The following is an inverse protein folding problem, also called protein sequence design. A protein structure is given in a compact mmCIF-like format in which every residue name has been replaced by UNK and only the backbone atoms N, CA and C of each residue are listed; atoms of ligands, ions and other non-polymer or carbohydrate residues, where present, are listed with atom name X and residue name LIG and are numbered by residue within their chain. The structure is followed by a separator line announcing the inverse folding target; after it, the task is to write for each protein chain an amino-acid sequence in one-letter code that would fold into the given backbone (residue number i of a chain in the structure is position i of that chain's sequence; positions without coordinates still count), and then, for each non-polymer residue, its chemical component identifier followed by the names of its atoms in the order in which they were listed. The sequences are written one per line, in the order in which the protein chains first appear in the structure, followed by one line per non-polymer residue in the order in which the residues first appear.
data_IF_217299792319
#
_entry.id   IF_217299792319
#
_cell.length_a   1.000
_cell.length_b   1.000
_cell.length_c   1.000
_cell.angle_alpha   90.00
_cell.angle_beta   90.00
_cell.angle_gamma   90.00
#
_symmetry.space_group_name_H-M   'P 1'
#
loop_
_entity.id
_entity.type
_entity.pdbx_description
1 polymer ?
#
# COMPACT_ATOMS: atom_id res chain seq x y z
N UNK A 1 11.95 -1.14 34.88
CA UNK A 1 10.49 -2.09 35.42
C UNK A 1 10.10 -2.93 34.25
N UNK A 2 10.43 -3.75 34.17
CA UNK A 2 10.29 -4.93 33.00
C UNK A 2 8.68 -5.50 33.40
N UNK A 3 7.95 -5.23 33.18
CA UNK A 3 6.17 -5.89 32.25
C UNK A 3 6.51 -7.11 32.45
N UNK A 4 6.44 -8.33 33.19
CA UNK A 4 6.43 -9.31 32.96
C UNK A 4 4.86 -9.89 32.21
N UNK A 5 4.76 -9.85 31.02
CA UNK A 5 3.71 -9.50 29.99
C UNK A 5 3.96 -11.02 29.16
N UNK A 6 3.03 -12.46 29.55
CA UNK A 6 3.22 -13.10 28.76
C UNK A 6 3.79 -13.12 27.34
N UNK A 7 4.34 -14.29 26.64
CA UNK A 7 5.10 -13.90 25.38
C UNK A 7 3.75 -14.40 24.56
N UNK A 8 2.89 -15.04 25.06
CA UNK A 8 1.79 -15.38 24.04
C UNK A 8 0.76 -14.13 23.66
N UNK A 9 0.52 -12.95 24.69
CA UNK A 9 0.17 -11.97 25.10
C UNK A 9 1.00 -10.67 23.95
N UNK A 10 2.01 -10.78 24.10
CA UNK A 10 2.81 -10.52 23.01
C UNK A 10 2.98 -10.44 21.93
N UNK A 11 2.99 -11.47 21.17
CA UNK A 11 2.25 -12.10 19.73
C UNK A 11 1.30 -11.47 19.30
N UNK A 12 0.10 -11.71 20.62
CA UNK A 12 -1.10 -11.35 19.88
C UNK A 12 -1.27 -9.77 20.08
N UNK A 13 -0.73 -8.95 20.37
CA UNK A 13 -0.53 -7.64 20.52
C UNK A 13 0.07 -6.99 18.84
N UNK A 14 1.07 -7.68 19.02
CA UNK A 14 1.98 -7.77 17.15
C UNK A 14 0.90 -8.16 16.13
N UNK A 15 -0.10 -9.18 16.33
CA UNK A 15 -0.43 -9.47 15.10
C UNK A 15 -1.41 -8.73 15.23
N UNK A 16 -2.17 -8.24 16.58
CA UNK A 16 -3.15 -7.41 16.40
C UNK A 16 -3.14 -6.09 15.36
N UNK A 17 -2.29 -5.58 15.68
CA UNK A 17 -1.67 -4.45 15.47
C UNK A 17 -1.30 -4.21 14.05
N UNK A 18 -0.54 -5.88 13.51
CA UNK A 18 -0.18 -6.10 11.72
C UNK A 18 -1.39 -6.01 11.55
N UNK A 19 -2.30 -6.63 11.60
CA UNK A 19 -3.62 -7.38 10.72
C UNK A 19 -4.40 -6.65 10.70
N UNK A 20 -4.80 -5.43 11.52
CA UNK A 20 -5.53 -4.25 11.58
C UNK A 20 -4.95 -2.94 12.01
N UNK A 21 -5.58 -1.58 10.91
CA UNK A 21 -5.35 -0.48 11.06
C UNK A 21 -6.00 0.60 12.81
N UNK A 22 -6.33 -0.44 14.10
CA UNK A 22 -7.49 0.23 14.68
C UNK A 22 -6.09 0.78 15.63
N UNK A 23 -6.43 2.67 16.09
CA UNK A 23 -5.61 3.32 17.10
C UNK A 23 -5.23 2.52 18.31
N UNK A 24 -4.00 3.11 18.84
CA UNK A 24 -3.32 2.40 19.82
C UNK A 24 -4.60 2.20 21.15
N UNK A 25 -5.13 2.78 21.33
CA UNK A 25 -6.31 2.84 21.98
C UNK A 25 -7.49 1.98 22.15
N UNK A 26 -7.94 1.60 21.21
CA UNK A 26 -8.88 0.81 20.43
C UNK A 26 -8.01 -1.01 20.50
N UNK A 27 -6.79 -1.32 20.40
CA UNK A 27 -6.16 -2.15 20.49
C UNK A 27 -6.07 -2.30 21.98
N UNK A 28 -5.58 -0.91 22.70
CA UNK A 28 -5.98 -1.69 24.22
C UNK A 28 -7.23 -2.33 24.82
N UNK A 29 -8.00 -1.68 24.21
CA UNK A 29 -9.77 -2.18 24.60
C UNK A 29 -9.61 -3.49 24.06
N UNK A 30 -9.43 -4.16 22.63
CA UNK A 30 -9.79 -5.42 22.41
C UNK A 30 -8.68 -6.11 23.68
N UNK A 31 -7.58 -5.90 23.53
CA UNK A 31 -6.82 -6.89 24.16
C UNK A 31 -7.52 -6.87 25.98
N UNK A 32 -8.00 -5.85 26.41
CA UNK A 32 -8.80 -6.21 27.68
C UNK A 32 -10.11 -7.06 27.32
N UNK A 33 -10.94 -6.62 26.10
CA UNK A 33 -11.72 -7.87 26.02
C UNK A 33 -12.23 -8.88 25.47
N UNK A 34 -10.14 -9.58 25.12
CA UNK A 34 -9.50 -10.94 25.17
C UNK A 34 -8.91 -11.17 26.58
N UNK A 35 -9.09 -10.87 27.62
CA UNK A 35 -8.82 -11.11 28.78
C UNK A 35 -7.33 -11.05 28.68
N UNK A 36 -6.76 -10.37 28.22
CA UNK A 36 -5.49 -10.14 27.86
C UNK A 36 -5.20 -8.50 28.78
N UNK A 37 -4.55 -8.54 30.31
CA UNK A 37 -4.20 -7.48 30.94
C UNK A 37 -2.49 -7.62 31.31
N UNK A 38 -2.11 -5.78 31.76
CA UNK A 38 -0.60 -5.68 31.67
C UNK A 38 -0.13 -5.71 32.78
N UNK A 39 -0.84 -5.60 33.68
CA UNK A 39 -0.60 -5.91 35.36
C UNK A 39 -1.57 -6.07 36.24
N UNK A 40 -1.78 -6.74 37.40
CA UNK A 40 -2.72 -6.83 38.10
C UNK A 40 -2.91 -6.08 38.92
N UNK A 41 -2.78 -5.08 39.01
CA UNK A 41 -2.99 -3.84 39.88
C UNK A 41 -2.82 -2.41 38.45
N UNK A 42 -3.13 -2.77 37.29
CA UNK A 42 -3.42 -1.77 36.01
C UNK A 42 -3.97 -2.79 34.87
N UNK A 43 -4.52 -3.41 34.81
CA UNK A 43 -5.57 -4.23 33.39
C UNK A 43 -5.29 -3.74 32.21
N UNK A 44 -5.48 -2.46 32.12
CA UNK A 44 -5.21 -1.19 30.55
C UNK A 44 -4.07 -1.28 30.12
N UNK A 45 -3.35 -1.77 28.65
CA UNK A 45 -2.47 -1.36 28.37
C UNK A 45 -2.55 -0.05 28.02
N UNK A 46 -1.13 1.11 28.17
CA UNK A 46 -1.30 2.18 27.79
C UNK A 46 -0.51 2.91 26.42
N UNK A 47 -1.17 3.52 25.96
CA UNK A 47 -0.45 4.02 24.63
C UNK A 47 0.63 3.75 25.20
N UNK A 48 1.70 4.24 26.07
CA UNK A 48 2.85 4.66 25.91
C UNK A 48 3.36 2.96 25.92
N UNK A 49 2.74 2.43 26.98
CA UNK A 49 3.52 0.99 26.84
C UNK A 49 3.96 -0.12 25.35
N UNK A 50 2.28 0.16 25.09
CA UNK A 50 2.06 -0.54 23.75
C UNK A 50 3.25 -0.10 22.56
N UNK A 51 3.15 1.46 22.56
CA UNK A 51 4.17 1.44 22.00
C UNK A 51 5.65 0.64 22.16
N UNK A 52 6.34 1.29 23.24
CA UNK A 52 7.43 0.96 23.90
C UNK A 52 7.27 -0.43 23.42
N UNK A 53 6.37 -1.44 23.17
CA UNK A 53 6.33 -2.76 23.29
C UNK A 53 6.73 -3.43 21.91
N UNK A 54 5.88 -1.86 20.84
CA UNK A 54 6.15 -2.40 19.38
C UNK A 54 7.24 -2.10 18.58
N UNK A 55 8.06 -1.01 19.51
CA UNK A 55 9.33 -1.17 18.98
C UNK A 55 10.37 -1.38 19.53
N UNK A 56 10.19 -2.62 20.24
CA UNK A 56 11.20 -3.37 20.66
C UNK A 56 11.62 -4.52 19.97
N UNK A 57 12.82 -4.54 18.90
CA UNK A 57 13.54 -5.00 18.44
C UNK A 57 13.74 -6.85 18.56
N UNK A 58 13.77 -6.75 20.15
CA UNK A 58 13.91 -7.94 21.06
C UNK A 58 12.99 -9.43 20.38
N UNK A 59 11.72 -8.66 19.96
CA UNK A 59 10.82 -9.68 20.07
C UNK A 59 10.33 -10.27 18.12
N UNK A 60 11.99 -9.91 17.58
CA UNK A 60 12.51 -10.32 15.93
C UNK A 60 13.85 -11.18 16.74
N UNK A 61 13.89 -11.01 17.71
CA UNK A 61 15.98 -11.80 17.81
C UNK A 61 16.78 -11.12 17.52
N UNK A 62 16.56 -9.86 17.51
CA UNK A 62 17.46 -8.63 17.12
C UNK A 62 17.78 -7.84 18.86
N UNK A 63 18.65 -7.58 18.89
CA UNK A 63 19.53 -6.45 20.16
C UNK A 63 20.52 -5.40 19.67
N UNK A 64 19.58 -4.42 19.79
CA UNK A 64 20.76 -3.05 19.72
C UNK A 64 21.48 -2.32 20.57
N UNK A 65 22.18 -2.23 20.22
CA UNK A 65 23.84 -1.47 21.47
C UNK A 65 24.49 -0.87 20.43
N UNK A 66 24.81 0.28 21.12
CA UNK A 66 25.10 1.93 20.68
C UNK A 66 24.91 2.15 19.24
N UNK A 67 23.69 1.96 18.64
CA UNK A 67 22.82 1.72 17.36
C UNK A 67 23.47 1.08 16.07
N UNK A 68 23.92 -0.60 16.60
CA UNK A 68 24.30 -1.49 15.82
C UNK A 68 23.69 -2.91 16.23
N UNK A 69 22.76 -3.29 15.20
CA UNK A 69 22.05 -4.30 15.77
C UNK A 69 22.75 -5.75 15.62
N UNK A 70 22.49 -7.19 16.37
CA UNK A 70 23.52 -7.94 16.90
C UNK A 70 22.07 -8.95 17.25
N UNK A 71 22.01 -9.98 15.94
CA UNK A 71 21.29 -11.28 16.26
C UNK A 71 21.85 -11.87 17.44
N UNK A 72 20.10 -12.12 18.43
CA UNK A 72 20.13 -12.71 19.61
C UNK A 72 20.20 -14.07 19.39
N UNK A 73 20.83 -15.17 20.55
CA UNK A 73 20.55 -16.22 20.59
C UNK A 73 19.38 -16.98 20.84
N UNK A 74 18.35 -16.34 21.14
CA UNK A 74 16.65 -16.49 21.69
C UNK A 74 15.88 -16.77 20.74
N UNK A 75 14.55 -17.46 20.29
CA UNK A 75 13.76 -17.50 19.67
C UNK A 75 12.94 -16.76 19.62
N UNK A 76 13.12 -15.78 18.35
CA UNK A 76 12.10 -15.09 17.74
C UNK A 76 10.55 -15.59 18.29
N UNK A 77 9.81 -14.13 18.61
CA UNK A 77 8.76 -13.99 19.21
C UNK A 77 7.60 -14.02 18.16
N UNK A 78 8.13 -12.85 17.01
CA UNK A 78 7.15 -13.05 16.17
C UNK A 78 8.09 -12.83 14.76
N UNK A 79 7.42 -13.29 13.67
CA UNK A 79 8.47 -12.59 12.22
C UNK A 79 8.87 -11.67 11.77
N UNK A 80 10.08 -11.22 11.09
CA UNK A 80 10.25 -9.85 10.81
C UNK A 80 9.60 -9.34 9.89
N UNK A 81 8.63 -9.71 9.41
CA UNK A 81 7.19 -9.73 7.93
C UNK A 81 6.18 -9.36 8.94
N UNK A 82 6.35 -9.54 10.21
CA UNK A 82 4.92 -9.10 11.05
C UNK A 82 5.06 -7.80 11.88
N UNK A 83 6.62 -7.63 12.39
CA UNK A 83 7.17 -6.84 13.02
C UNK A 83 7.22 -5.46 12.12
N UNK A 84 7.85 -5.62 10.75
CA UNK A 84 8.25 -4.22 9.81
C UNK A 84 6.56 -4.06 9.40
N UNK A 85 5.74 -4.77 9.29
CA UNK A 85 4.21 -4.43 9.19
C UNK A 85 3.51 -3.52 9.74
N UNK A 86 3.85 -3.38 11.35
CA UNK A 86 3.65 -3.15 12.72
C UNK A 86 4.65 -1.67 12.44
N UNK A 87 5.62 -1.74 12.47
CA UNK A 87 6.39 -0.62 12.24
C UNK A 87 5.76 0.51 11.05
N UNK A 88 5.64 0.10 9.83
CA UNK A 88 5.01 0.84 8.95
C UNK A 88 3.81 1.56 9.52
N UNK A 89 2.61 0.85 9.94
CA UNK A 89 1.56 1.32 10.73
C UNK A 89 2.09 2.24 11.97
N UNK A 90 2.84 2.26 12.68
CA UNK A 90 3.53 3.02 13.60
C UNK A 90 4.01 4.49 12.99
N UNK A 91 5.12 4.13 12.18
CA UNK A 91 5.54 5.31 10.98
C UNK A 91 4.36 6.03 10.57
N UNK A 92 3.38 5.80 10.17
CA UNK A 92 1.99 6.19 9.43
C UNK A 92 1.42 6.94 10.44
N UNK A 93 1.72 6.95 11.60
CA UNK A 93 0.57 7.24 12.92
C UNK A 93 1.04 8.86 13.04
N UNK A 94 0.58 9.60 12.61
CA UNK A 94 0.87 11.06 13.50
C UNK A 94 0.03 11.24 14.47
N UNK A 95 0.96 11.73 15.41
CA UNK A 95 0.58 11.53 16.91
C UNK A 95 -0.68 12.19 17.69
N UNK A 96 -1.59 13.03 16.81
CA UNK A 96 -2.64 13.77 16.69
C UNK A 96 -4.28 13.15 16.47
N UNK A 97 -4.23 11.92 16.87
CA UNK A 97 -5.07 11.10 16.61
C UNK A 97 -5.86 10.53 17.78
N UNK A 98 -6.60 11.68 18.00
CA UNK A 98 -8.18 11.40 18.41
C UNK A 98 -8.96 10.93 17.47
N UNK A 99 -9.97 10.58 17.53
CA UNK A 99 -11.12 10.27 16.73
C UNK A 99 -11.45 11.77 16.17
N UNK A 100 -11.30 11.97 15.08
CA UNK A 100 -11.26 13.14 14.37
C UNK A 100 -12.68 13.35 14.44
N UNK A 101 -13.15 14.52 15.25
CA UNK A 101 -14.98 14.57 14.88
C UNK A 101 -15.27 15.55 14.02
N UNK A 102 -14.59 15.54 13.05
CA UNK A 102 -14.77 16.11 11.56
C UNK A 102 -13.88 15.53 10.66
N UNK A 103 -14.64 15.12 9.35
CA UNK A 103 -14.11 14.39 8.27
C UNK A 103 -12.56 14.48 8.17
N UNK A 104 -12.25 16.06 7.32
CA UNK A 104 -11.05 16.12 7.41
C UNK A 104 -9.98 16.78 7.78
N UNK A 105 -10.27 16.70 9.80
CA UNK A 105 -9.30 17.03 10.68
C UNK A 105 -7.79 16.55 10.18
N UNK A 106 -6.66 16.87 10.81
CA UNK A 106 -5.56 15.84 10.73
C UNK A 106 -4.55 16.23 9.69
N UNK A 107 -4.64 16.86 8.81
CA UNK A 107 -3.90 17.93 7.99
C UNK A 107 -4.28 17.01 6.43
N UNK A 108 -5.29 16.83 6.19
CA UNK A 108 -5.63 15.74 4.92
C UNK A 108 -5.54 16.94 3.83
N UNK A 109 -5.59 17.81 4.09
CA UNK A 109 -5.95 19.12 3.00
C UNK A 109 -4.87 20.04 3.65
N UNK A 110 -3.97 20.75 2.74
CA UNK A 110 -3.20 22.11 3.29
C UNK A 110 -3.25 23.35 2.12
N UNK A 111 -3.21 24.29 3.17
CA UNK A 111 -2.78 25.96 2.21
C UNK A 111 -1.79 25.78 1.23
N UNK A 112 -2.42 26.02 -0.05
CA UNK A 112 -1.81 26.27 -0.87
C UNK A 112 -0.46 27.12 -0.98
N UNK A 113 -1.46 28.04 -0.12
CA UNK A 113 -0.60 30.15 0.02
C UNK A 113 0.73 29.41 1.09
N UNK A 114 0.45 29.05 2.10
CA UNK A 114 1.26 29.62 3.26
C UNK A 114 1.88 27.58 3.44
N UNK A 115 1.41 26.54 2.73
CA UNK A 115 2.19 25.35 3.30
C UNK A 115 1.16 24.79 4.50
N UNK A 116 0.11 25.72 5.51
CA UNK A 116 -0.18 25.35 6.69
C UNK A 116 -1.70 24.23 6.74
N UNK A 117 -1.98 23.60 7.46
CA UNK A 117 -3.23 22.27 7.35
C UNK A 117 -3.94 23.38 7.43
N UNK A 118 -5.24 22.78 6.69
CA UNK A 118 -6.68 22.62 7.51
C UNK A 118 -7.27 22.23 8.50
N UNK A 119 -7.73 23.26 8.88
CA UNK A 119 -7.99 22.76 10.25
C UNK A 119 -10.01 23.28 10.47
N UNK A 120 -10.60 22.14 10.41
CA UNK A 120 -11.83 21.75 11.10
C UNK A 120 -12.94 22.45 11.83
N UNK A 121 -13.55 23.68 12.08
CA UNK A 121 -14.30 24.51 12.51
C UNK A 121 -16.18 24.04 12.16
N UNK A 122 -16.82 24.09 13.70
CA UNK A 122 -17.63 23.99 13.46
C UNK A 122 -18.87 24.97 14.29
N UNK A 123 -19.41 25.58 13.25
CA UNK A 123 -20.09 27.20 13.84
C UNK A 123 -21.77 27.02 13.91
N UNK A 124 -22.22 26.89 15.07
CA UNK A 124 -23.78 26.86 15.33
C UNK A 124 -24.13 27.64 15.50
N UNK A 125 -25.42 27.83 14.55
CA UNK A 125 -26.81 29.14 14.60
C UNK A 125 -27.19 28.68 14.90
N UNK A 126 -27.71 29.41 16.35
CA UNK A 126 -29.14 29.17 16.97
C UNK A 126 -29.91 30.08 15.60
N UNK A 127 -31.55 29.16 15.49
CA UNK A 127 -32.54 30.31 14.53
C UNK A 127 -33.23 30.77 15.60
N UNK A 128 -34.26 31.55 15.18
CA UNK A 128 -35.04 32.80 15.90
C UNK A 128 -36.24 31.71 16.91
N UNK A 129 -36.35 30.55 16.12
CA UNK A 129 -37.84 29.41 16.53
C UNK A 129 -36.70 28.47 16.91
N UNK A 130 -35.99 28.76 17.64
CA UNK A 130 -34.83 28.06 18.72
C UNK A 130 -34.30 26.85 18.25
N UNK A 131 -34.10 26.85 17.12
CA UNK A 131 -33.69 25.59 16.37
C UNK A 131 -31.83 25.80 15.79
N UNK A 132 -31.06 24.79 16.50
CA UNK A 132 -29.76 24.73 15.76
C UNK A 132 -29.29 24.19 14.92
N UNK A 133 -28.41 25.33 13.86
CA UNK A 133 -28.02 24.54 12.74
C UNK A 133 -26.54 24.80 12.60
N UNK A 134 -26.08 23.96 12.77
CA UNK A 134 -24.12 23.24 12.36
C UNK A 134 -23.88 23.37 11.49
N UNK A 135 -22.79 24.36 11.02
CA UNK A 135 -22.30 24.34 9.71
C UNK A 135 -20.49 23.98 10.06
N UNK A 136 -20.26 22.80 9.14
CA UNK A 136 -18.51 22.72 9.03
C UNK A 136 -17.78 23.42 8.06
N UNK A 137 -16.92 24.28 8.67
CA UNK A 137 -15.82 24.80 7.96
C UNK A 137 -14.78 24.27 8.12
N UNK A 138 -13.76 24.59 6.88
CA UNK A 138 -12.11 24.36 6.65
C UNK A 138 -11.56 25.62 6.39
N UNK A 139 -11.11 25.69 7.65
CA UNK A 139 -10.20 27.23 7.32
C UNK A 139 -8.77 27.04 7.44
N UNK A 140 -7.92 27.81 6.84
CA UNK A 140 -6.64 27.75 6.92
C UNK A 140 -5.76 28.00 8.48
N UNK A 141 -4.96 27.16 8.93
CA UNK A 141 -4.77 27.20 10.52
C UNK A 141 -3.62 28.08 10.38
N UNK A 142 -2.71 28.58 9.66
CA UNK A 142 -1.85 30.00 10.13
C UNK A 142 -2.60 30.88 10.90
N UNK A 143 -2.57 31.35 12.20
CA UNK A 143 -2.64 32.11 12.98
C UNK A 143 -1.91 33.99 12.50
N UNK A 144 -0.51 33.43 11.64
CA UNK A 144 0.16 34.89 11.74
C UNK A 144 0.35 34.61 9.98
N UNK A 145 -0.71 34.71 9.39
CA UNK A 145 -0.66 34.95 7.68
C UNK A 145 0.22 36.29 7.15
N UNK A 146 0.75 35.88 6.35
CA UNK A 146 1.67 37.35 5.38
C UNK A 146 0.23 38.13 5.09
N UNK A 147 0.70 39.84 4.92
CA UNK A 147 -0.34 40.43 4.71
C UNK A 147 -1.15 40.00 3.30
N UNK A 148 -0.33 39.31 2.32
CA UNK A 148 -0.63 39.21 0.90
C UNK A 148 -1.65 38.07 0.84
N UNK A 149 -1.92 37.42 2.03
CA UNK A 149 -2.33 36.29 2.27
C UNK A 149 -4.08 36.32 2.16
N UNK A 150 -4.87 35.87 1.52
CA UNK A 150 -6.44 36.01 1.72
C UNK A 150 -6.85 34.64 3.01
N UNK A 151 -8.14 35.00 3.19
CA UNK A 151 -8.80 34.40 4.00
C UNK A 151 -9.40 32.84 3.72
N UNK A 152 -8.81 32.41 3.62
CA UNK A 152 -8.70 30.65 3.26
C UNK A 152 -9.69 29.93 3.80
N UNK A 153 -11.04 29.59 3.20
CA UNK A 153 -12.11 29.06 4.36
C UNK A 153 -12.88 28.43 3.25
N UNK A 154 -13.56 27.57 3.57
CA UNK A 154 -14.48 26.36 2.85
C UNK A 154 -15.55 25.93 3.66
N UNK A 155 -16.53 25.82 3.15
CA UNK A 155 -17.52 24.99 3.36
C UNK A 155 -17.39 23.43 3.03
N UNK A 156 -18.16 22.52 4.10
CA UNK A 156 -17.35 21.23 3.95
C UNK A 156 -18.03 20.79 2.35
N UNK A 157 -19.24 20.81 2.49
CA UNK A 157 -19.63 20.69 1.04
C UNK A 157 -19.54 21.18 -0.10
N UNK A 158 -18.78 22.41 -0.21
CA UNK A 158 -18.03 23.19 -1.31
C UNK A 158 -16.81 22.16 -1.48
N UNK A 159 -16.24 21.89 -0.99
CA UNK A 159 -14.76 21.07 -1.09
C UNK A 159 -15.17 19.64 -1.19
N UNK A 160 -16.29 19.27 -0.68
CA UNK A 160 -16.57 17.71 -0.80
C UNK A 160 -16.63 18.14 -2.72
N UNK A 161 -18.09 18.96 -2.92
CA UNK A 161 -17.92 19.29 -4.62
C UNK A 161 -16.57 19.32 -5.27
N UNK A 162 -15.92 20.09 -4.88
CA UNK A 162 -14.17 20.12 -5.51
C UNK A 162 -13.58 18.43 -5.56
N UNK A 163 -13.70 18.16 -4.74
CA UNK A 163 -12.76 17.33 -4.53
C UNK A 163 -13.80 15.68 -5.34
N UNK A 164 -15.44 15.92 -5.95
CA UNK A 164 -16.15 15.05 -6.31
C UNK A 164 -15.56 15.48 -7.86
N UNK A 165 -15.41 16.41 -8.29
CA UNK A 165 -14.85 17.04 -9.30
C UNK A 165 -13.77 16.55 -9.96
N UNK A 166 -12.79 16.84 -9.51
CA UNK A 166 -11.27 16.28 -9.34
C UNK A 166 -11.32 14.66 -9.60
N UNK A 167 -12.47 13.95 -9.37
CA UNK A 167 -12.21 12.29 -8.59
C UNK A 167 -13.16 11.82 -10.24
N UNK A 168 -14.51 12.96 -10.83
CA UNK A 168 -14.74 12.70 -12.34
C UNK A 168 -13.81 12.92 -13.26
N UNK A 169 -13.02 14.33 -12.90
CA UNK A 169 -12.13 14.13 -14.39
C UNK A 169 -11.13 12.92 -14.46
N UNK A 170 -11.27 11.62 -13.48
CA UNK A 170 -10.50 10.45 -13.71
C UNK A 170 -11.62 9.70 -14.72
N UNK A 171 -12.59 9.80 -15.20
CA UNK A 171 -13.51 8.81 -15.31
C UNK A 171 -13.85 8.79 -17.24
N UNK A 172 -13.53 8.32 -18.08
CA UNK A 172 -13.70 8.50 -19.23
C UNK A 172 -15.52 8.55 -19.01
N UNK A 173 -15.81 9.60 -20.02
CA UNK A 173 -17.31 9.54 -20.00
C UNK A 173 -18.06 8.67 -20.99
N UNK A 174 -17.31 8.75 -22.08
CA UNK A 174 -17.84 7.67 -23.04
C UNK A 174 -17.67 6.49 -23.22
N UNK A 175 -19.08 5.84 -22.59
CA UNK A 175 -19.21 4.31 -22.16
C UNK A 175 -18.10 3.35 -23.27
N UNK A 176 -18.45 3.41 -24.59
CA UNK A 176 -17.65 2.83 -25.47
C UNK A 176 -16.04 3.11 -25.56
N UNK A 177 -15.90 4.10 -25.39
CA UNK A 177 -13.85 4.13 -25.33
C UNK A 177 -13.35 3.90 -24.29
N UNK A 178 -14.64 3.79 -22.77
CA UNK A 178 -13.66 2.83 -21.62
C UNK A 178 -14.01 1.69 -21.62
N UNK A 179 -14.99 0.63 -22.44
CA UNK A 179 -15.13 -0.33 -22.76
C UNK A 179 -14.32 -0.74 -23.86
N UNK A 180 -13.74 0.05 -24.97
CA UNK A 180 -12.85 -0.32 -25.78
C UNK A 180 -11.39 -0.22 -24.73
N UNK A 181 -11.09 0.47 -24.26
CA UNK A 181 -10.03 0.46 -23.43
C UNK A 181 -9.69 -0.25 -21.97
N UNK A 182 -10.13 -0.78 -21.71
CA UNK A 182 -10.71 -1.93 -20.32
C UNK A 182 -10.68 -3.26 -21.59
N UNK A 183 -11.35 -3.80 -22.55
CA UNK A 183 -10.81 -4.71 -23.19
C UNK A 183 -9.27 -4.77 -23.44
N UNK A 184 -8.90 -4.05 -23.98
CA UNK A 184 -7.70 -4.03 -24.82
C UNK A 184 -6.44 -4.27 -23.91
N UNK A 185 -6.87 -3.35 -22.65
CA UNK A 185 -6.28 -3.47 -21.52
C UNK A 185 -6.15 -5.21 -21.03
N UNK A 186 -7.12 -5.91 -21.05
CA UNK A 186 -7.67 -6.96 -20.59
C UNK A 186 -6.86 -8.01 -21.56
N UNK A 187 -6.69 -7.97 -22.63
CA UNK A 187 -6.60 -8.65 -23.98
C UNK A 187 -4.84 -8.77 -23.79
N UNK A 188 -3.86 -7.38 -23.85
CA UNK A 188 -3.11 -7.16 -23.67
C UNK A 188 -2.19 -7.95 -22.84
N UNK A 189 -2.86 -7.80 -20.92
CA UNK A 189 -1.91 -8.66 -20.20
C UNK A 189 -2.74 -9.94 -20.21
N UNK A 190 -3.49 -10.44 -20.85
CA UNK A 190 -3.71 -11.88 -21.37
C UNK A 190 -3.01 -12.68 -22.79
N UNK A 191 -2.13 -11.76 -23.34
CA UNK A 191 -1.34 -12.13 -23.95
C UNK A 191 -0.04 -12.05 -23.62
N UNK A 192 0.33 -11.12 -22.57
CA UNK A 192 1.65 -11.63 -22.38
C UNK A 192 1.67 -12.74 -20.96
N UNK A 193 0.48 -12.91 -20.40
CA UNK A 193 0.63 -14.13 -19.35
C UNK A 193 0.74 -15.37 -20.02
N UNK A 194 -0.10 -15.54 -21.01
CA UNK A 194 0.35 -16.81 -22.01
C UNK A 194 1.63 -17.12 -22.94
N UNK A 195 2.34 -15.86 -22.88
CA UNK A 195 4.07 -15.87 -23.62
C UNK A 195 4.69 -16.54 -22.40
N UNK A 196 4.34 -15.80 -21.20
CA UNK A 196 5.32 -16.45 -20.15
C UNK A 196 4.64 -18.19 -19.15
N UNK A 197 3.67 -18.21 -19.94
CA UNK A 197 2.98 -19.53 -19.17
C UNK A 197 3.42 -20.26 -20.53
N UNK A 198 3.84 -20.13 -21.83
CA UNK A 198 4.18 -21.29 -22.82
C UNK A 198 5.77 -21.22 -22.94
N UNK A 199 6.30 -20.02 -22.29
CA UNK A 199 7.69 -19.87 -21.73
C UNK A 199 8.12 -20.73 -20.94
N UNK A 200 7.36 -20.68 -19.76
CA UNK A 200 7.61 -21.75 -18.76
C UNK A 200 7.46 -23.26 -19.22
N UNK A 201 6.63 -23.15 -19.96
CA UNK A 201 6.09 -25.01 -20.03
C UNK A 201 7.26 -25.66 -21.56
N UNK A 202 8.25 -24.74 -22.11
CA UNK A 202 8.70 -25.08 -22.79
C UNK A 202 10.03 -25.03 -21.98
N UNK A 203 10.60 -24.32 -21.22
CA UNK A 203 11.48 -24.66 -20.06
C UNK A 203 11.28 -25.72 -19.72
N UNK A 204 10.12 -25.79 -18.73
CA UNK A 204 10.18 -27.03 -17.66
C UNK A 204 10.31 -28.75 -18.75
N UNK A 205 10.04 -28.49 -19.75
CA UNK A 205 9.88 -29.72 -20.73
C UNK A 205 11.32 -29.92 -20.87
N UNK A 206 12.26 -28.80 -21.40
CA UNK A 206 13.59 -29.06 -21.21
C UNK A 206 14.13 -29.58 -20.76
N UNK A 207 13.95 -29.09 -19.54
CA UNK A 207 14.53 -29.70 -18.15
C UNK A 207 14.21 -30.90 -17.75
N UNK A 208 12.95 -31.19 -18.29
CA UNK A 208 12.97 -32.97 -18.30
C UNK A 208 13.16 -34.21 -18.81
N UNK A 209 13.52 -33.01 -20.27
CA UNK A 209 14.37 -34.02 -21.36
C UNK A 209 15.91 -34.22 -21.17
N UNK A 210 16.65 -33.18 -20.24
CA UNK A 210 17.82 -33.11 -19.49
C UNK A 210 17.75 -33.77 -18.68
N UNK A 211 16.80 -34.10 -17.84
CA UNK A 211 17.11 -35.09 -16.63
C UNK A 211 16.92 -36.47 -16.90
N UNK A 212 16.05 -36.79 -18.14
CA UNK A 212 15.92 -38.18 -18.90
C UNK A 212 17.24 -38.68 -19.86
N UNK A 213 17.83 -37.38 -19.64
CA UNK A 213 19.02 -38.11 -20.42
C UNK A 213 20.59 -38.01 -19.24
N UNK A 214 20.10 -37.63 -18.81
CA UNK A 214 21.08 -37.68 -17.65
C UNK A 214 20.92 -39.05 -16.89
N UNK A 215 19.61 -39.27 -16.72
CA UNK A 215 19.92 -40.80 -16.22
C UNK A 215 19.84 -41.78 -16.77
N UNK A 216 19.23 -42.06 -18.51
CA UNK A 216 20.08 -42.65 -19.67
C UNK A 216 21.31 -43.06 -19.28
N UNK A 217 21.93 -41.69 -19.04
CA UNK A 217 23.73 -41.45 -19.21
C UNK A 217 24.00 -42.65 -18.00
N UNK A 218 23.25 -42.18 -16.72
CA UNK A 218 23.75 -42.92 -16.16
C UNK A 218 23.24 -44.41 -15.77
N UNK A 219 22.54 -44.76 -16.35
CA UNK A 219 22.38 -46.42 -16.65
C UNK A 219 23.88 -46.90 -17.71
N UNK A 220 24.14 -46.07 -18.54
CA UNK A 220 24.81 -46.59 -20.17
C UNK A 220 25.84 -46.98 -19.24
N UNK A 221 26.53 -46.03 -18.22
CA UNK A 221 27.53 -45.99 -17.39
C UNK A 221 27.56 -47.19 -16.66
N UNK A 222 26.75 -47.63 -15.99
CA UNK A 222 26.26 -48.80 -14.87
C UNK A 222 26.57 -49.83 -15.97
N UNK A 223 25.83 -50.32 -16.73
CA UNK A 223 25.92 -51.13 -18.01
C UNK A 223 27.21 -50.99 -17.94
N UNK A 224 28.41 -50.51 -17.77
CA UNK A 224 29.74 -50.75 -18.45
C UNK A 224 30.19 -50.25 -19.63
N UNK A 225 29.40 -49.83 -20.28
CA UNK A 225 29.25 -49.61 -21.96
C UNK A 225 30.62 -48.15 -22.14
N UNK A 226 30.47 -47.63 -20.92
CA UNK A 226 31.15 -45.92 -21.24
C UNK A 226 32.32 -46.18 -20.52
N UNK A 227 33.15 -45.42 -20.65
CA UNK A 227 34.44 -45.22 -19.61
C UNK A 227 34.54 -43.77 -18.76
N UNK A 228 35.32 -43.77 -17.76
CA UNK A 228 34.82 -42.57 -16.62
C UNK A 228 35.29 -41.77 -17.09
N UNK A 229 36.30 -41.27 -18.02
CA UNK A 229 36.83 -40.07 -18.62
C UNK A 229 35.52 -39.35 -19.71
N UNK A 230 34.47 -40.22 -20.71
CA UNK A 230 33.68 -39.62 -21.14
C UNK A 230 32.57 -39.32 -20.25
N UNK A 231 32.34 -40.17 -19.61
CA UNK A 231 30.68 -40.00 -18.33
C UNK A 231 31.04 -38.97 -17.78
N UNK A 232 32.05 -38.59 -16.57
CA UNK A 232 32.29 -36.97 -16.52
C UNK A 232 32.07 -35.54 -17.22
N UNK A 233 32.56 -35.97 -18.87
CA UNK A 233 32.58 -34.81 -19.95
C UNK A 233 31.48 -34.80 -19.86
N UNK A 234 30.09 -35.58 -20.21
CA UNK A 234 29.38 -35.67 -20.86
C UNK A 234 27.84 -34.87 -19.54
N UNK A 235 28.22 -35.87 -18.46
CA UNK A 235 27.46 -35.35 -17.14
C UNK A 235 27.98 -33.76 -17.02
N UNK A 236 28.95 -33.28 -16.76
CA UNK A 236 29.43 -31.90 -16.89
C UNK A 236 28.83 -31.40 -17.81
N UNK A 237 28.59 -31.47 -18.70
CA UNK A 237 27.70 -31.00 -20.20
C UNK A 237 26.41 -30.53 -19.41
N UNK A 238 25.86 -31.60 -19.34
CA UNK A 238 24.43 -31.58 -18.95
C UNK A 238 23.69 -30.81 -17.72
N UNK A 239 24.87 -31.17 -16.26
CA UNK A 239 24.97 -30.56 -15.90
C UNK A 239 24.74 -28.96 -15.69
N UNK A 240 25.55 -28.46 -16.77
CA UNK A 240 25.61 -27.11 -16.66
C UNK A 240 24.39 -26.43 -17.21
N UNK A 241 23.58 -27.41 -18.55
CA UNK A 241 22.64 -27.05 -19.20
C UNK A 241 21.50 -27.14 -18.24
N UNK A 242 21.34 -28.22 -17.38
CA UNK A 242 20.02 -28.42 -16.32
C UNK A 242 20.58 -26.96 -15.49
N UNK A 243 21.41 -26.71 -14.82
CA UNK A 243 21.62 -25.24 -13.56
C UNK A 243 21.12 -24.33 -14.79
N UNK A 244 21.34 -23.84 -16.29
CA UNK A 244 21.21 -22.94 -16.56
C UNK A 244 19.75 -22.58 -16.91
N UNK A 245 19.10 -23.56 -17.56
CA UNK A 245 17.05 -24.05 -17.44
C UNK A 245 16.62 -23.95 -16.07
N UNK A 246 17.26 -24.38 -14.82
CA UNK A 246 16.49 -24.34 -13.35
C UNK A 246 17.09 -22.57 -12.94
N UNK A 247 18.14 -22.06 -13.64
CA UNK A 247 18.39 -20.07 -12.91
C UNK A 247 17.43 -19.58 -14.31
N UNK A 248 16.97 -19.61 -15.62
CA UNK A 248 15.64 -19.18 -16.06
C UNK A 248 14.22 -19.35 -15.75
N UNK A 249 14.17 -20.36 -14.67
CA UNK A 249 13.02 -21.12 -14.10
C UNK A 249 12.53 -20.66 -12.65
N UNK A 250 14.31 -19.77 -12.21
CA UNK A 250 13.80 -19.23 -11.29
C UNK A 250 13.99 -17.69 -11.34
N UNK A 251 14.18 -17.19 -12.02
CA UNK A 251 14.33 -15.89 -12.64
C UNK A 251 12.79 -15.61 -12.38
N UNK A 252 13.17 -14.37 -11.57
CA UNK A 252 11.72 -13.72 -10.75
C UNK A 252 10.91 -13.18 -12.80
N UNK A 253 9.76 -13.33 -13.23
CA UNK A 253 9.24 -13.24 -14.49
C UNK A 253 9.37 -11.72 -14.52
N UNK A 254 9.69 -10.83 -15.74
CA UNK A 254 9.58 -9.75 -15.76
C UNK A 254 7.84 -9.31 -15.91
N UNK A 255 7.04 -10.06 -15.38
CA UNK A 255 5.62 -10.09 -15.62
C UNK A 255 5.24 -10.85 -14.97
N UNK A 256 4.40 -10.21 -13.72
CA UNK A 256 3.29 -10.66 -12.83
C UNK A 256 2.59 -10.62 -13.11
N UNK A 257 1.38 -11.64 -13.40
CA UNK A 257 -0.06 -11.72 -13.55
C UNK A 257 -1.04 -10.85 -12.65
N UNK A 258 -0.77 -10.32 -11.20
CA UNK A 258 -1.17 -9.15 -10.56
C UNK A 258 -0.85 -8.51 -10.93
N UNK A 259 -0.15 -7.87 -11.98
CA UNK A 259 0.10 -6.84 -12.70
C UNK A 259 -1.25 -5.89 -13.05
N UNK A 260 -1.39 -6.98 -14.49
CA UNK A 260 -2.48 -7.00 -15.46
C UNK A 260 -4.14 -6.70 -14.59
N UNK A 261 -4.42 -8.02 -13.28
CA UNK A 261 -5.24 -7.63 -12.65
C UNK A 261 -5.20 -6.02 -11.96
N UNK A 262 -4.03 -5.98 -11.60
CA UNK A 262 -4.21 -4.43 -10.50
C UNK A 262 -4.28 -3.32 -11.57
N UNK A 263 -3.62 -3.19 -12.92
CA UNK A 263 -4.17 -2.32 -13.55
C UNK A 263 -5.39 -2.69 -14.13
N UNK A 264 -6.40 -3.37 -14.02
CA UNK A 264 -8.02 -3.51 -14.49
C UNK A 264 -8.98 -2.61 -13.58
N UNK A 265 -8.43 -3.33 -11.92
CA UNK A 265 -9.11 -2.82 -11.11
C UNK A 265 -8.66 -1.17 -10.95
N UNK A 266 -7.49 -0.82 -10.83
CA UNK A 266 -7.44 0.39 -11.09
C UNK A 266 -7.91 1.64 -12.11
N UNK A 267 -8.09 0.75 -13.50
CA UNK A 267 -8.98 1.06 -14.01
C UNK A 267 -10.70 1.31 -13.95
N UNK A 268 -11.19 0.28 -13.28
CA UNK A 268 -12.08 0.12 -12.72
C UNK A 268 -12.79 1.53 -11.61
N UNK A 269 -11.68 0.94 -10.43
CA UNK A 269 -12.04 2.30 -9.71
C UNK A 269 -11.79 3.98 -10.28
N UNK A 270 -10.83 3.72 -11.22
CA UNK A 270 -10.79 5.57 -11.79
C UNK A 270 -12.20 5.71 -12.42
N UNK A 271 -13.08 5.03 -13.27
CA UNK A 271 -14.20 4.75 -13.52
C UNK A 271 -15.75 4.91 -12.66
N UNK A 272 -15.21 4.66 -11.29
CA UNK A 272 -16.25 5.10 -10.31
C UNK A 272 -16.00 5.62 -9.60
N UNK A 273 -14.59 6.04 -8.87
CA UNK A 273 -14.35 6.75 -8.29
C UNK A 273 -14.60 7.92 -7.59
N UNK A 274 -15.88 9.35 -8.31
CA UNK A 274 -16.82 10.33 -7.77
C UNK A 274 -17.97 9.44 -7.16
N UNK A 275 -18.58 8.25 -7.58
CA UNK A 275 -19.72 7.14 -7.09
C UNK A 275 -19.19 6.51 -6.07
N UNK A 276 -17.87 5.83 -5.72
CA UNK A 276 -17.21 5.65 -5.19
C UNK A 276 -17.22 6.57 -3.53
N UNK A 277 -17.04 8.08 -3.68
CA UNK A 277 -16.61 9.19 -2.86
C UNK A 277 -18.09 9.13 -2.70
N UNK A 278 -18.95 9.50 -3.19
CA UNK A 278 -20.73 9.85 -2.88
C UNK A 278 -21.16 8.69 -1.74
N UNK A 279 -21.10 7.79 -1.88
CA UNK A 279 -21.39 6.53 -1.38
C UNK A 279 -20.54 6.33 0.59
N UNK A 280 -19.04 6.71 0.50
CA UNK A 280 -18.03 6.67 1.18
C UNK A 280 -18.18 7.15 2.66
N UNK A 281 -18.03 6.34 3.40
CA UNK A 281 -17.35 7.26 5.00
C UNK A 281 -16.35 7.78 5.03
N UNK A 282 -16.25 8.35 6.21
CA UNK A 282 -15.00 9.50 6.52
C UNK A 282 -13.84 8.65 6.03
N UNK A 283 -13.48 7.37 6.76
CA UNK A 283 -12.35 6.79 7.05
C UNK A 283 -12.09 6.54 5.54
N UNK A 284 -12.70 5.99 5.03
CA UNK A 284 -12.57 5.08 3.37
C UNK A 284 -12.84 6.63 2.61
N UNK A 285 -12.71 7.51 2.52
CA UNK A 285 -13.19 9.45 1.81
C UNK A 285 -11.40 9.22 1.66
N UNK A 286 -10.58 9.26 3.00
CA UNK A 286 -9.23 9.42 3.56
C UNK A 286 -8.53 8.36 2.77
N UNK A 287 -9.03 7.17 2.86
CA UNK A 287 -8.05 5.89 2.08
C UNK A 287 -8.14 6.65 0.46
N UNK A 288 -9.05 6.95 -0.19
CA UNK A 288 -9.54 6.74 -1.77
C UNK A 288 -8.63 8.26 -1.79
N UNK A 289 -8.42 9.39 -1.29
CA UNK A 289 -7.60 10.50 -1.34
C UNK A 289 -6.21 10.31 -1.05
N UNK A 290 -5.77 9.11 -0.04
CA UNK A 290 -4.61 8.66 -0.06
C UNK A 290 -4.13 7.75 -1.52
N UNK A 291 -5.23 6.96 -2.09
CA UNK A 291 -4.54 5.99 -3.58
C UNK A 291 -4.15 7.50 -4.56
N UNK A 292 -5.36 8.28 -4.49
CA UNK A 292 -5.45 8.90 -5.54
C UNK A 292 -4.38 9.96 -5.61
N UNK A 293 -3.66 10.54 -4.56
CA UNK A 293 -3.51 12.24 -4.64
C UNK A 293 -2.06 11.97 -3.82
N UNK A 294 -0.98 12.50 -4.26
CA UNK A 294 0.42 12.95 -3.38
C UNK A 294 -0.03 14.11 -2.31
N UNK A 295 -0.10 15.24 -3.00
CA UNK A 295 -0.62 16.76 -2.36
C UNK A 295 -2.14 16.66 -2.77
N UNK A 296 -2.40 17.98 -1.50
CA UNK A 296 -3.99 18.18 -1.63
C UNK A 296 -3.84 19.66 -1.07
N UNK A 297 -4.05 20.52 -2.22
CA UNK A 297 -3.75 21.97 -1.77
C UNK A 297 -5.23 22.53 -1.89
N UNK A 298 -5.42 23.51 -0.57
CA UNK A 298 -6.80 24.74 -1.01
C UNK A 298 -6.50 25.98 -0.82
N UNK A 299 -6.30 26.87 -1.76
CA UNK A 299 -6.54 27.85 -2.20
C UNK A 299 -7.46 28.69 -1.54
N UNK A 300 -8.07 30.20 -1.90
CA UNK A 300 -9.38 30.66 -1.41
C UNK A 300 -10.40 30.50 -2.87
N UNK A 301 -10.16 29.73 -4.26
CA UNK A 301 -10.69 30.07 -5.24
C UNK A 301 -10.65 28.35 -5.68
N UNK A 302 -9.48 28.24 -5.27
CA UNK A 302 -9.56 26.57 -5.77
C UNK A 302 -9.15 25.20 -5.03
N UNK A 303 -9.32 23.92 -5.06
CA UNK A 303 -8.66 22.93 -4.93
C UNK A 303 -8.53 22.22 -5.80
N UNK A 304 -6.66 22.13 -5.42
CA UNK A 304 -5.54 21.61 -6.47
C UNK A 304 -5.02 20.22 -6.16
N UNK A 305 -5.37 18.92 -6.29
CA UNK A 305 -4.59 17.42 -6.18
C UNK A 305 -3.86 17.08 -7.19
N UNK A 306 -2.68 17.21 -6.80
CA UNK A 306 -1.62 16.85 -7.02
C UNK A 306 -1.83 14.99 -7.14
N UNK A 307 -1.96 14.37 -8.53
CA UNK A 307 -1.97 12.89 -8.44
C UNK A 307 -1.11 12.21 -8.65
N UNK A 308 -1.39 10.82 -7.83
CA UNK A 308 -0.62 9.84 -8.17
C UNK A 308 -0.10 9.10 -9.44
N UNK A 309 0.75 8.72 -10.27
CA UNK A 309 0.25 7.93 -11.39
C UNK A 309 -0.21 6.62 -10.48
N UNK A 310 -1.14 6.11 -11.65
CA UNK A 310 -1.47 6.31 -13.35
C UNK A 310 -2.92 7.55 -13.04
N UNK A 311 -3.06 8.02 -11.88
CA UNK A 311 -4.34 9.17 -12.20
C UNK A 311 -3.96 10.33 -13.17
N UNK A 312 -2.56 10.90 -12.22
CA UNK A 312 -1.96 12.16 -13.38
C UNK A 312 -2.43 11.86 -15.04
N UNK A 313 -1.74 10.57 -15.50
CA UNK A 313 -2.07 10.21 -16.57
C UNK A 313 -3.38 10.37 -17.49
N UNK A 314 -4.37 9.76 -16.37
CA UNK A 314 -5.51 9.65 -16.87
C UNK A 314 -6.32 11.01 -16.64
N UNK A 315 -6.02 11.78 -16.34
CA UNK A 315 -6.63 13.35 -16.03
C UNK A 315 -5.93 14.18 -16.82
N UNK A 316 -4.94 14.32 -16.96
CA UNK A 316 -4.06 14.93 -18.16
C UNK A 316 -4.03 14.54 -19.50
N UNK A 317 -4.58 13.11 -19.66
CA UNK A 317 -4.18 12.87 -20.96
C UNK A 317 -2.56 12.12 -21.28
N UNK A 318 -2.77 11.04 -21.74
CA UNK A 318 -1.59 10.93 -22.11
C UNK A 318 -0.37 11.61 -22.82
N UNK A 319 0.67 11.82 -22.52
CA UNK A 319 1.35 13.10 -23.52
C UNK A 319 2.18 11.94 -25.19
N UNK A 320 0.98 12.15 -25.61
CA UNK A 320 0.87 11.28 -26.79
C UNK A 320 1.87 12.68 -27.53
N UNK A 321 3.44 12.48 -28.22
CA UNK A 321 3.83 12.86 -29.16
C UNK A 321 3.42 12.22 -30.31
N UNK A 322 2.47 12.54 -31.11
CA UNK A 322 2.16 12.57 -32.38
C UNK A 322 3.23 13.20 -33.24
N UNK A 323 4.62 12.78 -33.56
CA UNK A 323 5.50 13.48 -34.36
C UNK A 323 4.33 12.97 -35.88
N UNK A 324 4.32 14.25 -36.20
CA UNK A 324 3.91 14.51 -37.87
C UNK A 324 5.08 13.99 -38.36
N UNK A 325 5.20 12.98 -39.35
CA UNK A 325 6.50 12.42 -39.92
C UNK A 325 6.71 13.51 -40.63
N UNK A 326 8.17 13.80 -40.84
CA UNK A 326 8.59 14.13 -41.78
C UNK A 326 8.05 14.60 -43.18
N UNK A 327 7.44 15.23 -43.92
CA UNK A 327 7.55 15.51 -45.13
C UNK A 327 8.40 15.17 -46.16
N UNK A 328 8.96 13.79 -46.95
CA UNK A 328 10.03 14.10 -47.62
C UNK A 328 9.53 14.31 -48.92
#
# INVERSE_FOLDING_TARGET
MRSKSSPATMRTVMCVVGAKTPALDAVGDQLIAEGHTFRASHHRFNRTALAYILHNRAYIGELVHRGISHVAKFQPLVSRTTFDACQEVLKGRNRRSSTPDLPYQGGVFRCALCGAMMTGERIVRRRIDGSEVSHLYYRCANNAPPPDHPVVRWKTAKLEEAVVAELESLRIHDEGHAQLIRNTLKAAFADVAKVEADRRRILAKLRSEIKGRLDRLMNVYLDGALEQAEFSVKQGALRVELADIDRQLEEKPSYDNKRGELALTVFDFMQNAADLWRRSNMAQRREILGAVSLNRLVSDVKLVLEKRKPFDIAAEGAPIQIGRGDRI
#
